data_IF_361847845929
#
_entry.id   IF_361847845929
#
_cell.length_a   1.000
_cell.length_b   1.000
_cell.length_c   1.000
_cell.angle_alpha   90.00
_cell.angle_beta   90.00
_cell.angle_gamma   90.00
#
_symmetry.space_group_name_H-M   'P 1'
#
loop_
_entity.id
_entity.type
_entity.pdbx_description
1 polymer ?
#
# COMPACT_ATOMS: atom_id res chain seq x y z
N UNK A 1 -15.96 -5.52 -3.48
CA UNK A 1 -16.38 -6.59 -4.85
C UNK A 1 -15.19 -5.94 -5.76
N UNK A 2 -14.27 -4.80 -5.72
CA UNK A 2 -13.48 -4.75 -6.73
C UNK A 2 -11.64 -5.24 -6.08
N UNK A 3 -11.75 -4.82 -4.78
CA UNK A 3 -10.36 -5.38 -4.60
C UNK A 3 -9.97 -6.50 -4.66
N UNK A 4 -10.68 -7.56 -4.68
CA UNK A 4 -10.27 -9.03 -5.12
C UNK A 4 -10.24 -9.46 -6.77
N UNK A 5 -10.48 -8.51 -7.80
CA UNK A 5 -10.63 -8.09 -9.11
C UNK A 5 -8.91 -7.83 -9.33
N UNK A 6 -9.19 -6.10 -8.27
CA UNK A 6 -7.91 -5.62 -8.37
C UNK A 6 -6.48 -7.08 -8.33
N UNK A 7 -6.20 -7.40 -6.61
CA UNK A 7 -5.22 -8.44 -6.89
C UNK A 7 -5.34 -9.35 -7.83
N UNK A 8 -6.03 -9.80 -8.23
CA UNK A 8 -6.39 -11.01 -9.74
C UNK A 8 -5.58 -10.26 -10.63
N UNK A 9 -6.04 -9.09 -11.08
CA UNK A 9 -5.66 -8.77 -11.99
C UNK A 9 -3.53 -8.60 -12.24
N UNK A 10 -3.24 -7.97 -10.81
CA UNK A 10 -1.60 -7.62 -10.91
C UNK A 10 -1.20 -8.67 -10.31
N UNK A 11 -1.64 -9.80 -9.54
CA UNK A 11 -1.07 -11.35 -9.46
C UNK A 11 -1.04 -11.70 -11.17
N UNK A 12 -1.78 -11.48 -11.88
CA UNK A 12 -1.74 -12.14 -13.52
C UNK A 12 -0.70 -11.14 -14.06
N UNK A 13 -0.30 -10.25 -13.86
CA UNK A 13 1.03 -9.14 -13.99
C UNK A 13 1.89 -9.97 -13.42
N UNK A 14 2.56 -10.58 -13.05
CA UNK A 14 3.48 -11.13 -12.00
C UNK A 14 4.02 -9.96 -10.95
N UNK A 15 3.07 -9.55 -10.25
CA UNK A 15 2.89 -8.56 -9.27
C UNK A 15 3.01 -9.16 -7.83
N UNK A 16 3.92 -9.64 -6.59
CA UNK A 16 3.98 -9.69 -5.74
C UNK A 16 2.92 -8.63 -4.83
N UNK A 17 1.94 -9.22 -4.31
CA UNK A 17 0.65 -8.60 -3.38
C UNK A 17 0.40 -8.76 -2.44
N UNK A 18 0.51 -7.78 -1.45
CA UNK A 18 0.39 -7.91 -0.19
C UNK A 18 -1.52 -7.93 -0.21
N UNK A 19 -2.26 -9.24 0.63
CA UNK A 19 -3.55 -9.51 1.08
C UNK A 19 -3.61 -9.39 2.18
N UNK A 20 -4.02 -7.62 2.86
CA UNK A 20 -4.31 -6.96 4.43
C UNK A 20 -5.45 -8.38 4.79
N UNK A 21 -6.43 -8.44 3.90
CA UNK A 21 -7.73 -9.46 4.37
C UNK A 21 -7.72 -10.82 4.22
N UNK A 22 -6.46 -11.33 3.26
CA UNK A 22 -6.32 -12.64 3.78
C UNK A 22 -4.80 -12.48 3.63
N UNK A 23 -4.08 -12.66 4.81
CA UNK A 23 -2.31 -12.27 5.31
C UNK A 23 -2.21 -13.95 5.23
N UNK A 24 -1.22 -14.35 4.25
CA UNK A 24 -0.42 -15.57 4.92
C UNK A 24 -0.70 -16.94 5.42
N UNK A 25 -1.20 -16.44 6.82
CA UNK A 25 -1.43 -17.05 7.99
C UNK A 25 -3.07 -17.10 8.04
N UNK A 26 -3.21 -18.54 7.08
CA UNK A 26 -5.01 -18.47 6.66
C UNK A 26 -5.90 -18.54 7.65
N UNK A 27 -5.21 -18.22 9.44
CA UNK A 27 -6.06 -18.85 10.16
C UNK A 27 -6.95 -17.51 10.51
N UNK A 28 -6.52 -16.29 10.18
CA UNK A 28 -7.45 -15.30 10.46
C UNK A 28 -7.84 -14.35 9.34
N UNK A 29 -9.11 -13.94 9.16
CA UNK A 29 -9.40 -12.82 8.34
C UNK A 29 -8.98 -11.15 8.99
N UNK A 30 -8.58 -10.48 8.31
CA UNK A 30 -7.98 -9.10 8.06
C UNK A 30 -8.45 -8.74 9.90
N UNK A 31 -7.33 -7.99 10.37
CA UNK A 31 -7.87 -7.37 11.61
C UNK A 31 -9.04 -6.33 11.78
N UNK A 32 -9.83 -6.69 12.50
CA UNK A 32 -10.90 -5.58 13.03
C UNK A 32 -11.14 -5.64 14.76
N UNK A 33 -11.41 -4.58 14.99
CA UNK A 33 -11.64 -3.77 16.16
C UNK A 33 -12.97 -4.87 16.90
N UNK A 34 -13.73 -4.95 15.95
CA UNK A 34 -14.82 -5.79 16.30
C UNK A 34 -14.91 -7.00 16.83
N UNK A 35 -13.57 -7.69 16.33
CA UNK A 35 -12.87 -8.77 16.73
C UNK A 35 -12.73 -8.68 17.93
N UNK A 36 -12.19 -7.81 18.96
CA UNK A 36 -11.82 -7.83 19.95
C UNK A 36 -12.30 -7.27 21.14
N UNK A 37 -13.66 -6.42 20.64
CA UNK A 37 -14.47 -5.85 21.48
C UNK A 37 -15.82 -5.86 20.42
N UNK A 38 -17.12 -6.45 20.62
CA UNK A 38 -18.11 -6.27 20.67
C UNK A 38 -18.91 -5.05 20.34
N UNK A 39 -18.92 -3.98 21.42
CA UNK A 39 -19.22 -2.91 21.95
C UNK A 39 -17.99 -1.40 21.20
N UNK A 40 -17.58 -1.83 20.42
CA UNK A 40 -16.46 -1.19 19.81
C UNK A 40 -17.07 -0.03 19.24
N UNK A 41 -18.23 0.42 18.54
CA UNK A 41 -18.60 1.38 18.51
C UNK A 41 -19.24 2.60 19.60
N UNK A 42 -19.52 1.97 20.83
CA UNK A 42 -19.34 2.76 21.70
C UNK A 42 -18.21 3.07 22.90
N UNK A 43 -17.55 2.71 22.29
CA UNK A 43 -16.00 2.79 22.92
C UNK A 43 -15.77 4.61 23.09
N UNK A 44 -15.37 5.19 24.32
CA UNK A 44 -14.99 6.52 24.48
C UNK A 44 -13.57 6.86 23.91
N UNK A 45 -13.01 7.94 23.61
CA UNK A 45 -11.36 7.73 23.27
C UNK A 45 -10.28 7.38 24.64
N UNK A 46 -10.93 7.12 25.86
CA UNK A 46 -10.40 6.65 26.89
C UNK A 46 -9.97 5.44 26.67
N UNK A 47 -11.58 4.59 26.25
CA UNK A 47 -11.31 3.15 25.91
C UNK A 47 -10.41 3.09 24.53
N UNK A 48 -10.84 3.33 23.41
CA UNK A 48 -9.75 3.37 22.71
C UNK A 48 -8.20 3.38 22.78
N UNK A 49 -7.90 4.67 23.34
CA UNK A 49 -6.00 4.84 23.78
C UNK A 49 -6.00 3.30 24.64
N UNK A 50 -6.95 2.94 25.67
CA UNK A 50 -5.93 1.72 26.60
C UNK A 50 -6.50 0.90 25.71
N UNK A 51 -6.79 0.35 24.86
CA UNK A 51 -6.85 -0.44 23.81
C UNK A 51 -6.03 -0.89 22.53
N UNK A 52 -5.59 0.80 22.07
CA UNK A 52 -4.58 1.14 20.77
C UNK A 52 -3.41 0.25 20.94
N UNK A 53 -3.00 0.07 22.10
CA UNK A 53 -1.47 -0.79 22.06
C UNK A 53 -2.28 -2.61 22.72
N UNK A 54 -3.10 -2.93 22.47
CA UNK A 54 -3.77 -4.47 22.67
C UNK A 54 -3.03 -5.30 21.44
N UNK A 55 -2.57 -6.63 22.01
CA UNK A 55 -1.58 -7.44 21.56
C UNK A 55 -1.66 -8.04 20.12
N UNK A 56 -3.43 -8.09 19.66
CA UNK A 56 -3.85 -8.67 18.93
C UNK A 56 -3.67 -7.27 17.41
N UNK A 57 -4.29 -5.71 18.07
CA UNK A 57 -3.68 -5.25 17.21
C UNK A 57 -2.50 -4.75 16.81
N UNK A 58 -1.34 -4.52 17.71
CA UNK A 58 -0.15 -4.22 17.62
C UNK A 58 0.60 -5.21 16.61
N UNK A 59 0.24 -7.06 17.07
CA UNK A 59 0.57 -7.98 16.05
C UNK A 59 0.24 -7.52 14.72
N UNK A 60 -1.07 -7.75 14.24
CA UNK A 60 -1.66 -6.65 13.22
C UNK A 60 -0.90 -5.57 12.58
N UNK A 61 -1.06 -5.06 13.27
CA UNK A 61 -0.03 -3.09 12.93
C UNK A 61 1.53 -4.10 11.99
N UNK A 62 2.48 -4.67 12.96
CA UNK A 62 3.50 -4.68 13.24
C UNK A 62 3.22 -5.75 10.94
N UNK A 63 2.55 -6.45 10.86
CA UNK A 63 2.38 -7.31 9.69
C UNK A 63 2.27 -6.22 8.59
N UNK A 64 1.05 -5.11 8.70
CA UNK A 64 0.67 -4.68 7.80
C UNK A 64 1.88 -3.36 7.26
N UNK A 65 3.05 -2.82 8.50
CA UNK A 65 3.86 -2.06 8.15
C UNK A 65 5.19 -2.45 7.80
N UNK A 66 5.30 -4.09 8.35
CA UNK A 66 6.01 -4.50 7.34
C UNK A 66 6.08 -4.88 5.90
N UNK A 67 4.76 -5.27 5.40
CA UNK A 67 4.79 -4.93 4.13
C UNK A 67 4.90 -3.72 3.64
N UNK A 68 4.12 -2.59 4.26
CA UNK A 68 4.60 -1.46 3.64
C UNK A 68 6.27 -1.47 3.57
N UNK A 69 6.74 -1.36 4.66
CA UNK A 69 8.17 -1.37 4.09
C UNK A 69 8.91 -2.21 2.66
N UNK A 70 8.67 -3.59 3.10
CA UNK A 70 8.82 -4.18 1.60
C UNK A 70 8.70 -3.94 0.97
N UNK A 71 7.22 -3.49 0.04
CA UNK A 71 6.92 -3.21 -1.38
C UNK A 71 7.57 -1.72 -1.60
N UNK A 72 7.62 -2.48 -3.68
CA UNK A 72 8.11 -0.85 -3.82
C UNK A 72 6.85 0.35 -4.19
N UNK A 73 5.89 -0.32 -4.54
CA UNK A 73 5.00 0.62 -4.46
C UNK A 73 3.79 0.22 -3.94
N UNK A 74 2.77 1.47 -3.25
CA UNK A 74 1.58 1.31 -3.11
C UNK A 74 0.55 1.54 -4.32
N UNK A 75 -0.63 1.32 -4.34
CA UNK A 75 -2.02 1.36 -4.68
C UNK A 75 -3.27 1.63 -3.46
N UNK A 76 -3.62 2.88 -3.19
CA UNK A 76 -4.69 3.44 -2.81
C UNK A 76 -6.05 2.80 -3.67
N UNK A 77 -6.59 2.12 -3.33
CA UNK A 77 -7.79 1.65 -4.15
C UNK A 77 -9.13 2.13 -3.41
N UNK A 78 -10.04 3.51 -4.21
CA UNK A 78 -11.20 3.96 -3.94
C UNK A 78 -12.10 3.27 -3.85
N UNK A 79 -13.40 3.28 -3.11
CA UNK A 79 -13.44 3.75 -1.94
C UNK A 79 -12.64 2.99 -0.48
N UNK A 80 -12.07 4.36 0.25
CA UNK A 80 -11.41 3.10 1.35
C UNK A 80 -11.51 4.19 2.91
N UNK A 81 -11.01 2.82 4.22
CA UNK A 81 -10.90 3.99 4.99
C UNK A 81 -9.40 4.76 5.55
N UNK A 82 -9.64 5.19 6.41
CA UNK A 82 -8.71 6.15 6.88
C UNK A 82 -7.15 5.69 7.05
N UNK A 83 -7.30 4.26 7.22
CA UNK A 83 -6.34 3.61 7.63
C UNK A 83 -5.50 3.05 6.26
N UNK A 84 -6.06 2.79 5.05
CA UNK A 84 -5.84 3.00 3.67
C UNK A 84 -5.20 4.39 3.51
N UNK A 85 -5.53 5.47 3.72
CA UNK A 85 -5.02 7.01 3.54
C UNK A 85 -4.01 7.17 4.41
N UNK A 86 -3.48 6.59 5.58
CA UNK A 86 -2.50 6.97 6.35
C UNK A 86 -1.47 6.07 5.94
N UNK A 87 -2.01 4.77 5.56
CA UNK A 87 -0.59 4.08 4.75
C UNK A 87 0.40 4.45 3.47
N UNK A 88 -0.88 4.96 2.65
CA UNK A 88 -0.45 5.59 1.37
C UNK A 88 0.68 6.82 1.64
N UNK A 89 -0.14 7.94 2.46
CA UNK A 89 0.73 8.77 3.05
C UNK A 89 2.19 8.42 3.48
N UNK A 90 2.07 7.27 4.70
CA UNK A 90 3.82 7.59 5.17
C UNK A 90 4.33 6.54 3.78
N UNK A 91 4.01 5.47 2.97
CA UNK A 91 4.35 5.37 1.98
C UNK A 91 5.08 6.18 1.14
N UNK A 92 4.33 6.93 0.70
CA UNK A 92 4.86 8.45 -0.21
C UNK A 92 5.82 9.57 0.46
N UNK A 93 5.96 9.52 1.90
CA UNK A 93 6.68 10.12 2.90
C UNK A 93 7.61 9.36 2.59
N UNK A 94 8.12 7.96 2.64
CA UNK A 94 9.19 7.17 2.27
C UNK A 94 10.03 7.44 1.16
N UNK A 95 9.10 7.90 0.29
CA UNK A 95 9.86 8.10 -1.26
C UNK A 95 9.16 7.29 -2.29
N UNK A 96 8.35 6.12 -1.75
CA UNK A 96 8.02 4.93 -2.88
C UNK A 96 6.52 5.87 -3.74
N UNK A 97 6.48 5.39 -4.80
CA UNK A 97 5.24 5.77 -5.77
C UNK A 97 3.87 4.88 -5.00
N UNK A 98 2.88 6.09 -4.74
CA UNK A 98 1.45 5.86 -4.67
C UNK A 98 0.85 5.99 -5.79
N UNK A 99 -0.40 5.22 -6.31
CA UNK A 99 -0.67 5.28 -7.26
C UNK A 99 -2.35 5.41 -6.90
N UNK A 100 -3.22 6.20 -7.47
CA UNK A 100 -4.72 6.02 -7.02
C UNK A 100 -5.30 5.02 -7.86
N UNK A 101 -6.37 4.34 -7.38
CA UNK A 101 -7.15 3.63 -8.06
C UNK A 101 -8.95 4.21 -7.90
N UNK A 102 -9.37 5.31 -8.73
CA UNK A 102 -10.91 5.39 -7.70
C UNK A 102 -11.89 4.63 -8.76
N UNK A 103 -12.92 3.73 -8.08
CA UNK A 103 -13.71 2.93 -8.80
C UNK A 103 -15.09 3.43 -7.82
N UNK A 104 -14.62 4.25 -7.34
CA UNK A 104 -16.01 5.21 -6.77
C UNK A 104 -17.14 5.45 -7.98
N UNK A 105 -18.28 5.11 -7.80
CA UNK A 105 -19.19 5.76 -9.02
C UNK A 105 -19.47 7.54 -8.54
N UNK A 106 -19.33 8.03 -6.85
CA UNK A 106 -19.48 9.13 -6.51
C UNK A 106 -17.98 9.57 -6.30
N UNK A 107 -17.10 9.76 -6.33
CA UNK A 107 -15.72 10.39 -6.15
C UNK A 107 -15.92 11.53 -5.18
N UNK A 108 -15.35 11.23 -3.60
CA UNK A 108 -15.09 12.27 -2.59
C UNK A 108 -13.66 13.25 -2.81
N UNK A 109 -14.32 14.33 -3.42
CA UNK A 109 -12.70 15.46 -3.66
C UNK A 109 -11.60 15.27 -2.76
N UNK A 110 -10.73 15.04 -2.56
CA UNK A 110 -9.20 15.38 -1.71
C UNK A 110 -8.30 15.72 -2.21
N UNK A 111 -8.05 16.98 -1.27
CA UNK A 111 -6.68 17.57 -2.27
C UNK A 111 -5.62 17.11 -2.11
N UNK A 112 -5.15 16.09 -0.92
CA UNK A 112 -4.08 15.69 -0.32
C UNK A 112 -3.83 14.85 -1.41
N UNK A 113 -4.48 14.10 -2.40
CA UNK A 113 -3.92 13.02 -3.77
C UNK A 113 -3.51 14.09 -4.54
N UNK A 114 -3.09 14.94 -4.50
CA UNK A 114 -1.81 15.94 -5.30
C UNK A 114 -0.53 15.06 -5.08
N UNK A 115 -0.38 14.81 -3.75
CA UNK A 115 1.40 14.66 -3.53
C UNK A 115 1.02 12.36 -3.98
N UNK A 116 0.10 12.12 -4.42
CA UNK A 116 0.27 10.88 -5.13
C UNK A 116 0.94 11.09 -6.74
N UNK A 117 1.45 9.91 -7.09
CA UNK A 117 2.32 9.72 -8.32
C UNK A 117 1.51 9.91 -9.73
N UNK A 118 -0.14 9.40 -9.67
CA UNK A 118 -0.83 8.77 -10.52
C UNK A 118 -2.60 8.86 -10.01
N UNK A 119 -3.14 9.03 -10.71
CA UNK A 119 -5.00 8.85 -10.19
C UNK A 119 -5.64 8.50 -11.71
N UNK A 120 -5.79 7.26 -11.35
CA UNK A 120 -6.55 6.78 -12.46
C UNK A 120 -7.94 6.00 -11.88
N UNK A 121 -8.82 6.07 -12.80
CA UNK A 121 -10.19 5.33 -12.44
C UNK A 121 -10.68 4.09 -13.35
N UNK A 122 -9.51 3.54 -14.39
CA UNK A 122 -9.63 2.31 -15.19
C UNK A 122 -8.26 1.49 -13.82
N UNK A 123 -8.72 0.14 -14.41
CA UNK A 123 -7.54 -0.93 -13.73
C UNK A 123 -6.28 -0.83 -14.82
N UNK A 124 -6.78 -0.82 -16.20
CA UNK A 124 -5.68 -0.84 -17.35
C UNK A 124 -4.99 -0.21 -17.47
N UNK A 125 -5.38 1.31 -17.30
CA UNK A 125 -4.12 2.60 -16.81
C UNK A 125 -3.49 2.53 -15.37
N UNK A 126 -4.12 2.21 -14.81
CA UNK A 126 -3.17 2.17 -13.27
C UNK A 126 -2.26 0.80 -13.72
N UNK A 127 -2.19 -0.50 -14.00
CA UNK A 127 -1.73 -1.50 -14.77
C UNK A 127 0.16 -0.88 -15.60
N UNK A 128 -0.52 -0.41 -16.69
CA UNK A 128 0.29 0.47 -17.69
C UNK A 128 1.12 1.68 -16.46
N UNK A 129 0.57 2.31 -15.59
CA UNK A 129 1.56 3.39 -15.00
C UNK A 129 2.82 2.50 -13.86
N UNK A 130 1.97 1.65 -13.20
CA UNK A 130 3.29 0.46 -12.31
C UNK A 130 4.52 0.17 -13.42
N UNK A 131 3.43 -0.26 -14.66
CA UNK A 131 4.42 -0.67 -15.80
C UNK A 131 5.77 0.08 -15.89
N UNK A 132 5.32 1.37 -16.42
CA UNK A 132 6.09 1.94 -16.67
C UNK A 132 7.07 2.38 -15.95
N UNK A 133 6.45 3.22 -14.49
CA UNK A 133 7.18 3.10 -13.40
C UNK A 133 8.48 2.08 -12.68
N UNK A 134 7.97 0.55 -12.95
CA UNK A 134 9.31 -0.28 -13.04
C UNK A 134 10.11 0.06 -13.80
N UNK A 135 9.54 0.07 -15.44
CA UNK A 135 10.56 0.00 -16.49
C UNK A 135 11.78 1.28 -15.90
N UNK A 136 10.76 2.16 -15.71
CA UNK A 136 12.31 3.64 -15.21
C UNK A 136 12.93 3.15 -13.86
N UNK A 137 12.27 2.64 -13.40
CA UNK A 137 13.44 2.80 -11.69
C UNK A 137 14.30 1.29 -12.26
N UNK A 138 14.15 0.51 -13.18
CA UNK A 138 14.70 -0.50 -13.98
C UNK A 138 16.35 0.22 -14.30
N UNK A 139 16.00 1.33 -15.42
CA UNK A 139 16.76 1.73 -15.99
C UNK A 139 17.69 2.20 -15.11
N UNK A 140 17.28 3.53 -14.17
CA UNK A 140 18.03 4.19 -13.34
C UNK A 140 18.92 2.96 -12.76
N UNK A 141 18.17 2.21 -11.89
CA UNK A 141 19.08 1.02 -11.48
C UNK A 141 20.47 0.70 -11.90
N UNK A 142 20.34 0.44 -13.51
CA UNK A 142 21.15 0.04 -14.32
C UNK A 142 22.08 1.24 -14.52
N UNK A 143 21.91 2.42 -14.70
CA UNK A 143 22.65 3.38 -14.78
C UNK A 143 23.59 3.84 -13.55
N UNK A 144 23.07 3.57 -12.46
CA UNK A 144 23.90 3.78 -11.04
C UNK A 144 24.70 2.57 -11.23
N UNK A 145 24.61 1.43 -11.36
CA UNK A 145 25.34 0.49 -11.51
C UNK A 145 26.91 0.57 -12.33
N UNK A 146 26.32 0.92 -13.51
CA UNK A 146 27.35 1.57 -14.89
C UNK A 146 28.25 2.15 -14.33
N UNK A 147 27.70 3.14 -13.85
CA UNK A 147 28.43 4.25 -13.27
C UNK A 147 29.44 4.31 -11.94
N UNK A 148 28.95 3.32 -11.35
CA UNK A 148 30.08 2.66 -9.93
C UNK A 148 30.87 1.91 -10.60
N UNK A 149 30.15 1.08 -11.80
CA UNK A 149 31.98 0.21 -12.05
C UNK A 149 32.72 0.87 -13.00
N UNK A 150 32.41 2.23 -13.69
CA UNK A 150 33.36 2.94 -14.29
C UNK A 150 34.48 3.39 -13.21
N UNK A 151 33.82 4.30 -12.59
CA UNK A 151 34.71 4.84 -10.79
C UNK A 151 35.91 3.91 -10.14
N UNK A 152 35.39 2.57 -10.17
CA UNK A 152 36.31 1.61 -9.63
C UNK A 152 37.63 1.28 -10.45
N UNK A 153 37.15 1.76 -11.97
CA UNK A 153 38.18 0.92 -12.80
C UNK A 153 39.40 2.29 -13.13
N UNK A 154 39.50 3.51 -12.44
CA UNK A 154 40.28 4.89 -12.54
C UNK A 154 41.09 5.12 -11.48
N UNK A 155 41.28 4.30 -10.48
CA UNK A 155 41.49 4.18 -9.00
C UNK A 155 42.75 3.10 -8.91
N UNK A 156 43.19 1.96 -9.81
CA UNK A 156 44.38 1.45 -10.19
C UNK A 156 45.66 1.93 -11.14
#
# INVERSE_FOLDING_TARGET
KHYETVLQVLCFQDYETYDFKHPEDQSLSGFSWENLHKDVKSWTCEDFKQNLHHPEATNAFEKDFRAMHEADYCVLLLPCGRSAHSEAGWMKGQGKKVFILDLSEHPTPELMYQMYDMYDTRLIDLVKHIEDSYNEDKMLLKEKINTYGQNSKETD
#
